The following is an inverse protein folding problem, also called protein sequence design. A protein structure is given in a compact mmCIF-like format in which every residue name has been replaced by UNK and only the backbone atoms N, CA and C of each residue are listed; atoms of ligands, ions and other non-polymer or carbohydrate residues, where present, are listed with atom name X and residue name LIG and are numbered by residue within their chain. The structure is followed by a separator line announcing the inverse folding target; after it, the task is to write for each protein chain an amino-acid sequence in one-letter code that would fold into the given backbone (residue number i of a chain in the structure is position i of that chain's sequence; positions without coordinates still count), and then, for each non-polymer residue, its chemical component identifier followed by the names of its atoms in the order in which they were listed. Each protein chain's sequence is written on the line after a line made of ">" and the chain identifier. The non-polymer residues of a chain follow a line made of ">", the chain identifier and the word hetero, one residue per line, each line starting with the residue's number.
data_IF_992398635866
#
_entry.id   IF_992398635866
#
_cell.length_a   1.000
_cell.length_b   1.000
_cell.length_c   1.000
_cell.angle_alpha   90.00
_cell.angle_beta   90.00
_cell.angle_gamma   90.00
#
_symmetry.space_group_name_H-M   'P 1'
#
loop_
_entity.id
_entity.type
_entity.pdbx_description
1 polymer ?
#
# COMPACT_ATOMS: atom_id res chain seq x y z
N UNK A 1 -6.04 -36.18 2.09
CA UNK A 1 -7.00 -35.57 2.46
C UNK A 1 -5.60 -34.58 3.52
N UNK A 2 -5.35 -33.23 2.90
CA UNK A 2 -4.81 -32.16 3.38
C UNK A 2 -5.62 -31.21 3.83
N UNK A 3 -5.57 -30.72 5.03
CA UNK A 3 -6.11 -29.71 5.94
C UNK A 3 -5.76 -28.59 5.65
N UNK A 4 -6.19 -27.62 5.11
CA UNK A 4 -6.15 -26.27 4.63
C UNK A 4 -6.73 -25.69 6.12
N UNK A 5 -5.69 -24.95 6.83
CA UNK A 5 -5.87 -23.66 7.87
C UNK A 5 -6.16 -22.47 6.85
N UNK A 6 -7.38 -21.82 7.04
CA UNK A 6 -7.64 -20.75 7.09
C UNK A 6 -6.89 -19.38 7.65
N UNK A 7 -6.22 -18.68 6.70
CA UNK A 7 -5.68 -17.64 7.30
C UNK A 7 -7.06 -16.77 8.14
N UNK A 8 -6.29 -16.18 9.50
CA UNK A 8 -7.21 -15.02 9.94
C UNK A 8 -7.67 -14.37 9.53
N UNK A 9 -7.95 -13.71 8.15
CA UNK A 9 -8.40 -12.83 7.49
C UNK A 9 -9.48 -12.55 6.74
N UNK A 10 -9.84 -13.52 6.45
CA UNK A 10 -10.90 -14.33 5.52
C UNK A 10 -12.46 -13.89 5.76
N UNK A 11 -12.48 -13.98 7.12
CA UNK A 11 -13.80 -13.24 7.73
C UNK A 11 -14.57 -11.97 7.85
N UNK A 12 -14.51 -11.52 7.06
CA UNK A 12 -16.24 -10.21 7.27
C UNK A 12 -16.96 -9.82 6.22
N UNK A 13 -18.12 -10.19 6.63
CA UNK A 13 -19.55 -10.13 6.08
C UNK A 13 -19.86 -9.90 4.40
N UNK A 14 -20.16 -11.22 3.91
CA UNK A 14 -20.80 -11.19 2.57
C UNK A 14 -22.67 -10.62 3.29
N UNK A 15 -22.71 -9.72 3.71
CA UNK A 15 -24.12 -8.78 3.76
C UNK A 15 -24.53 -8.20 2.59
N UNK A 16 -25.72 -9.02 1.88
CA UNK A 16 -26.07 -8.92 0.39
C UNK A 16 -26.43 -7.43 0.22
N UNK A 17 -26.06 -6.57 -0.55
CA UNK A 17 -27.09 -5.06 -1.05
C UNK A 17 -27.61 -5.50 -2.32
N UNK A 18 -28.63 -5.89 -2.68
CA UNK A 18 -29.53 -6.46 -3.44
C UNK A 18 -30.03 -5.02 -4.23
N UNK A 19 -29.04 -3.81 -4.61
CA UNK A 19 -29.45 -2.79 -5.24
C UNK A 19 -29.71 -2.95 -6.81
N UNK A 20 -31.00 -3.37 -6.79
CA UNK A 20 -31.68 -3.23 -8.93
C UNK A 20 -31.69 -1.83 -8.85
N UNK A 21 -30.33 -1.37 -9.93
CA UNK A 21 -30.44 -0.39 -11.08
C UNK A 21 -30.51 -1.28 -12.42
N UNK A 22 -31.47 -0.99 -12.94
CA UNK A 22 -31.62 -1.17 -14.09
C UNK A 22 -31.67 0.61 -14.67
N UNK A 23 -30.17 0.48 -15.36
CA UNK A 23 -30.52 2.09 -16.68
C UNK A 23 -29.36 0.90 -17.48
N UNK A 24 -30.47 1.10 -18.45
CA UNK A 24 -30.43 1.10 -19.92
C UNK A 24 -29.54 2.06 -20.69
N UNK A 25 -28.26 2.50 -20.74
CA UNK A 25 -27.21 3.29 -20.87
C UNK A 25 -26.59 2.56 -22.14
N UNK A 26 -27.40 2.67 -23.35
CA UNK A 26 -26.80 2.14 -24.72
C UNK A 26 -26.13 3.10 -24.83
N UNK A 27 -24.69 3.68 -24.66
CA UNK A 27 -23.80 4.36 -25.22
C UNK A 27 -22.63 3.71 -25.34
N UNK A 28 -22.11 3.70 -26.81
CA UNK A 28 -21.35 2.80 -27.34
C UNK A 28 -19.97 4.07 -26.68
N UNK A 29 -19.99 4.19 -25.44
CA UNK A 29 -18.63 4.70 -24.60
C UNK A 29 -17.02 3.72 -24.96
N UNK A 30 -16.18 4.44 -26.05
CA UNK A 30 -15.43 3.50 -25.60
C UNK A 30 -14.39 3.39 -24.66
N UNK A 31 -13.73 1.81 -24.19
CA UNK A 31 -13.36 1.60 -22.85
C UNK A 31 -12.50 2.76 -22.19
N UNK A 32 -13.33 3.00 -21.33
CA UNK A 32 -12.05 3.99 -20.65
C UNK A 32 -11.37 3.40 -19.25
N UNK A 33 -10.42 3.75 -19.66
CA UNK A 33 -9.49 3.15 -18.48
C UNK A 33 -8.89 4.49 -16.96
N UNK A 34 -8.81 3.68 -15.93
CA UNK A 34 -8.92 4.87 -15.02
C UNK A 34 -7.67 4.40 -14.10
N UNK A 35 -6.55 5.89 -14.15
CA UNK A 35 -5.39 5.05 -13.70
C UNK A 35 -5.37 6.28 -12.09
N UNK A 36 -4.65 5.32 -11.18
CA UNK A 36 -4.14 5.97 -9.69
C UNK A 36 -2.64 6.87 -10.49
N UNK A 37 -2.50 8.05 -9.84
CA UNK A 37 -1.13 8.14 -9.73
C UNK A 37 -0.80 8.31 -8.19
N UNK A 38 -0.41 7.35 -7.64
CA UNK A 38 0.10 7.34 -6.04
C UNK A 38 1.82 8.09 -6.08
N UNK A 39 1.68 9.03 -5.50
CA UNK A 39 3.06 9.89 -5.24
C UNK A 39 3.56 9.28 -3.51
N UNK A 40 4.01 8.47 -3.70
CA UNK A 40 4.97 8.32 -2.25
C UNK A 40 6.04 9.61 -1.83
N UNK A 41 6.14 10.20 -0.84
CA UNK A 41 6.79 11.73 -0.27
C UNK A 41 8.11 10.71 0.05
N UNK A 42 7.59 10.39 1.82
CA UNK A 42 8.63 10.35 2.77
C UNK A 42 7.61 9.33 3.81
N UNK A 43 8.80 8.85 4.12
CA UNK A 43 8.34 8.13 5.79
C UNK A 43 8.61 8.71 6.52
N UNK A 44 8.42 9.74 7.83
CA UNK A 44 8.88 9.80 8.79
C UNK A 44 8.46 9.09 10.41
N UNK A 45 9.46 9.72 11.41
CA UNK A 45 9.63 8.73 12.65
C UNK A 45 9.36 7.04 12.40
N UNK A 46 10.52 6.53 11.57
CA UNK A 46 11.25 4.79 11.52
C UNK A 46 11.51 4.98 12.93
N UNK A 47 10.91 4.49 13.97
CA UNK A 47 11.07 3.87 14.72
C UNK A 47 12.56 2.90 14.63
N UNK A 48 13.80 3.26 15.24
CA UNK A 48 14.84 3.10 14.55
C UNK A 48 15.30 1.65 15.52
N UNK A 49 14.84 0.14 14.60
CA UNK A 49 14.91 -0.95 15.20
C UNK A 49 16.50 -1.25 15.40
N UNK A 50 17.30 -0.24 16.31
CA UNK A 50 18.90 -0.26 16.31
C UNK A 50 19.53 -1.26 17.54
N UNK A 51 18.70 -2.20 17.82
CA UNK A 51 19.06 -3.26 18.59
C UNK A 51 19.36 -4.15 17.98
N UNK A 52 20.81 -4.42 17.49
CA UNK A 52 21.21 -5.38 16.76
C UNK A 52 22.01 -5.50 15.50
N UNK A 53 21.87 -4.01 14.86
CA UNK A 53 22.16 -4.33 13.27
C UNK A 53 24.25 -4.29 13.39
N UNK A 54 24.79 -5.18 13.66
CA UNK A 54 26.53 -5.26 13.26
C UNK A 54 26.99 -5.37 11.57
N UNK A 55 27.58 -4.63 11.03
CA UNK A 55 28.22 -3.26 11.31
C UNK A 55 26.93 -2.46 11.36
N UNK A 56 27.41 -1.40 12.17
CA UNK A 56 26.35 0.02 12.53
C UNK A 56 26.07 0.07 11.18
N UNK A 57 25.02 0.38 10.53
CA UNK A 57 24.63 0.80 9.24
C UNK A 57 23.97 1.95 9.67
N UNK A 58 24.30 3.39 9.81
CA UNK A 58 23.71 4.05 9.79
C UNK A 58 23.11 4.98 8.92
N UNK A 59 22.69 3.85 7.68
CA UNK A 59 21.62 4.00 6.71
C UNK A 59 20.78 2.68 6.60
N UNK A 60 19.96 2.41 6.07
CA UNK A 60 19.09 1.56 6.20
C UNK A 60 18.33 1.62 4.40
N UNK A 61 18.56 0.56 3.86
CA UNK A 61 17.28 0.58 2.42
C UNK A 61 16.26 0.01 2.76
N UNK A 62 15.40 1.25 2.40
CA UNK A 62 13.98 0.98 2.21
C UNK A 62 13.00 1.25 1.17
N UNK A 63 11.93 0.42 0.94
CA UNK A 63 11.44 0.27 -0.37
C UNK A 63 9.83 0.33 0.27
N UNK A 64 9.28 0.98 -0.47
CA UNK A 64 7.40 1.31 -0.49
C UNK A 64 7.04 0.00 -1.09
N UNK A 65 6.07 -1.04 -0.89
CA UNK A 65 5.16 -1.95 -1.74
C UNK A 65 4.10 -1.82 -1.37
N UNK A 66 3.15 -1.71 -2.68
CA UNK A 66 1.80 -0.91 -2.13
C UNK A 66 0.99 -2.51 -3.20
N UNK A 67 -0.47 -3.06 -2.88
CA UNK A 67 -0.94 -4.23 -3.26
C UNK A 67 -2.35 -3.75 -2.97
N UNK A 68 -2.63 -4.06 -4.31
CA UNK A 68 -4.36 -4.19 -4.64
C UNK A 68 -5.04 -5.08 -4.52
N UNK A 69 -6.04 -5.28 -4.26
CA UNK A 69 -7.07 -6.68 -4.17
C UNK A 69 -7.06 -7.58 -4.89
N UNK A 70 -6.50 -7.25 -6.25
CA UNK A 70 -6.37 -8.72 -7.25
C UNK A 70 -4.93 -8.78 -6.95
N UNK A 71 -4.16 -8.57 -6.02
CA UNK A 71 -2.73 -9.36 -5.15
C UNK A 71 -1.65 -8.70 -6.57
N UNK A 72 -2.10 -7.92 -7.08
CA UNK A 72 -0.73 -7.14 -8.23
C UNK A 72 0.40 -6.34 -7.16
N UNK A 73 1.31 -5.97 -7.57
CA UNK A 73 2.62 -5.69 -6.83
C UNK A 73 2.97 -4.52 -7.20
N UNK A 74 3.06 -3.18 -6.64
CA UNK A 74 3.68 -2.27 -7.20
C UNK A 74 5.00 -1.94 -6.00
N UNK A 75 5.69 -1.07 -6.39
CA UNK A 75 7.03 -0.63 -5.38
C UNK A 75 7.79 0.04 -5.79
N UNK A 76 8.02 1.52 -5.06
CA UNK A 76 9.24 2.25 -5.69
C UNK A 76 10.52 1.59 -5.69
N UNK A 77 11.86 2.43 -6.41
CA UNK A 77 12.97 2.25 -5.88
C UNK A 77 13.32 1.93 -4.65
N UNK A 78 14.50 1.30 -4.21
CA UNK A 78 14.77 1.34 -3.28
C UNK A 78 16.07 2.74 -2.78
N UNK A 79 15.97 3.00 -1.55
CA UNK A 79 16.46 4.46 -1.31
C UNK A 79 17.00 3.87 -0.06
N UNK A 80 18.50 4.42 0.13
CA UNK A 80 18.82 4.43 1.53
C UNK A 80 19.03 6.12 2.27
N UNK A 81 18.51 5.81 2.98
CA UNK A 81 17.73 6.79 4.27
C UNK A 81 18.47 6.49 5.95
N UNK A 82 18.23 8.05 6.25
CA UNK A 82 18.40 7.88 7.92
C UNK A 82 16.62 8.60 7.98
N UNK A 83 16.27 7.83 9.35
CA UNK A 83 15.45 7.25 9.81
C UNK A 83 14.04 8.20 9.20
N UNK A 84 14.16 8.48 7.63
CA UNK A 84 12.82 9.31 7.28
C UNK A 84 13.98 9.39 5.59
N UNK A 85 12.87 7.75 5.18
CA UNK A 85 13.68 8.17 3.59
C UNK A 85 12.80 8.99 2.95
N UNK A 86 12.89 9.65 1.71
CA UNK A 86 11.88 10.38 0.86
C UNK A 86 12.55 9.88 -0.59
N UNK A 87 11.02 8.98 -1.01
CA UNK A 87 11.26 8.66 -2.50
C UNK A 87 11.37 9.70 -3.29
N UNK A 88 10.02 10.60 -3.16
CA UNK A 88 9.04 11.28 -4.30
C UNK A 88 8.64 10.53 -5.35
N UNK A 89 8.38 9.44 -5.40
CA UNK A 89 7.90 8.97 -6.64
C UNK A 89 6.69 8.51 -6.58
N UNK A 90 6.39 8.41 -7.97
CA UNK A 90 5.06 8.37 -8.67
C UNK A 90 4.64 6.15 -9.19
N UNK A 91 3.97 5.99 -8.60
CA UNK A 91 3.39 4.42 -8.31
C UNK A 91 2.08 4.59 -9.09
N UNK A 92 1.59 4.20 -10.32
CA UNK A 92 1.01 3.98 -11.19
C UNK A 92 0.24 2.50 -11.23
N UNK A 93 -1.32 2.89 -10.94
CA UNK A 93 -2.31 1.48 -11.01
C UNK A 93 -3.24 1.90 -11.82
N UNK A 94 -3.65 0.94 -12.59
CA UNK A 94 -4.96 0.96 -13.57
C UNK A 94 -5.80 0.13 -12.79
N UNK A 95 -6.84 0.49 -13.22
CA UNK A 95 -8.40 0.05 -13.12
C UNK A 95 -9.48 0.03 -14.26
N UNK A 96 -9.72 -0.81 -14.22
CA UNK A 96 -11.08 -1.17 -15.39
C UNK A 96 -12.79 -0.27 -15.18
N UNK A 97 -12.90 0.23 -14.27
CA UNK A 97 -13.79 0.65 -13.92
C UNK A 97 -13.72 1.56 -12.80
N UNK A 98 -14.71 2.38 -12.90
CA UNK A 98 -14.87 3.43 -12.02
C UNK A 98 -16.69 3.50 -11.29
N UNK A 99 -16.69 3.69 -10.19
CA UNK A 99 -15.68 3.93 -9.03
C UNK A 99 -14.82 3.15 -8.58
N UNK A 100 -13.76 3.43 -8.31
CA UNK A 100 -12.50 2.07 -7.96
C UNK A 100 -13.14 1.31 -7.04
N UNK A 101 -13.33 1.36 -5.63
CA UNK A 101 -13.71 0.83 -4.56
C UNK A 101 -12.63 0.28 -3.95
N UNK A 102 -11.86 0.35 -4.26
CA UNK A 102 -10.46 -0.72 -3.57
C UNK A 102 -9.85 -0.43 -2.74
N UNK A 103 -9.07 -1.07 -1.72
CA UNK A 103 -7.92 -0.83 -0.84
C UNK A 103 -6.90 -1.18 -1.43
N UNK A 104 -5.80 -0.22 -1.07
CA UNK A 104 -4.58 -0.44 -1.23
C UNK A 104 -3.46 -0.63 0.08
N UNK A 105 -3.23 -1.64 -0.16
CA UNK A 105 -2.40 -2.75 0.81
C UNK A 105 -0.96 -1.76 0.97
N UNK A 106 -0.50 -1.20 1.57
CA UNK A 106 0.65 -0.61 2.06
C UNK A 106 1.52 -1.51 2.59
N UNK A 107 3.34 -1.57 2.53
CA UNK A 107 4.17 -2.30 2.98
C UNK A 107 5.01 -1.57 3.05
N UNK A 108 6.15 -1.33 3.93
CA UNK A 108 7.25 -0.40 4.56
C UNK A 108 8.55 -1.74 4.60
N UNK A 109 9.15 -2.11 3.51
CA UNK A 109 10.43 -2.71 3.80
C UNK A 109 11.42 -2.27 4.19
N UNK A 110 12.30 -2.54 5.21
CA UNK A 110 13.93 -2.14 5.07
C UNK A 110 14.65 -3.36 4.79
N UNK A 111 15.47 -3.47 3.98
CA UNK A 111 15.87 -4.98 3.23
C UNK A 111 17.27 -4.53 3.76
N UNK A 112 18.39 -6.34 3.34
CA UNK A 112 19.61 -5.94 3.56
C UNK A 112 19.72 -6.16 5.32
N UNK A 113 18.88 -6.73 6.21
CA UNK A 113 18.71 -6.92 7.62
C UNK A 113 18.86 -8.36 7.97
N UNK A 114 20.13 -8.66 7.85
CA UNK A 114 20.81 -10.20 7.98
C UNK A 114 21.35 -10.43 9.74
N UNK A 115 20.44 -9.67 10.54
CA UNK A 115 20.35 -9.89 12.38
C UNK A 115 19.31 -10.28 12.37
N UNK A 116 17.96 -10.58 11.54
CA UNK A 116 17.40 -11.53 11.98
C UNK A 116 17.23 -12.69 10.97
N UNK A 117 17.32 -14.12 11.60
CA UNK A 117 17.72 -15.35 10.62
C UNK A 117 16.31 -15.60 10.27
N UNK A 118 15.13 -14.95 10.59
CA UNK A 118 13.68 -15.79 10.06
C UNK A 118 13.87 -15.78 8.76
N UNK A 119 13.86 -14.75 8.10
CA UNK A 119 13.54 -14.27 6.73
C UNK A 119 14.83 -14.36 6.27
N UNK A 120 15.19 -15.38 4.98
CA UNK A 120 15.94 -15.84 3.76
C UNK A 120 16.28 -14.76 2.59
N UNK A 121 15.62 -13.49 2.78
CA UNK A 121 15.37 -13.02 2.25
C UNK A 121 16.41 -11.47 2.69
N UNK A 122 16.41 -11.11 4.55
CA UNK A 122 16.69 -9.83 4.52
C UNK A 122 16.18 -8.86 4.33
N UNK A 123 14.80 -9.32 4.37
CA UNK A 123 14.03 -8.01 4.54
C UNK A 123 12.92 -8.05 5.64
N UNK A 124 12.66 -6.73 6.70
CA UNK A 124 12.36 -6.77 7.90
C UNK A 124 11.22 -5.64 7.63
N UNK A 125 9.54 -6.27 7.95
CA UNK A 125 8.91 -4.78 7.60
C UNK A 125 8.79 -3.67 8.83
N UNK A 126 8.89 -2.43 8.50
CA UNK A 126 9.00 -1.46 9.23
C UNK A 126 7.32 -1.13 9.66
N UNK A 127 6.15 -1.60 8.74
CA UNK A 127 5.12 -1.45 9.04
C UNK A 127 3.60 -1.82 7.90
N UNK A 128 3.09 -1.16 8.35
CA UNK A 128 1.81 -1.95 6.94
C UNK A 128 0.44 -0.67 7.31
N UNK A 129 -0.10 0.18 6.18
CA UNK A 129 -0.93 0.94 6.68
C UNK A 129 -2.20 0.14 4.96
N UNK A 130 -3.39 0.75 5.15
CA UNK A 130 -4.40 0.80 4.31
C UNK A 130 -4.56 1.87 4.20
N UNK A 131 -5.11 2.34 2.08
CA UNK A 131 -5.37 3.59 1.73
C UNK A 131 -7.18 2.84 1.00
N UNK A 132 -7.91 3.41 1.54
CA UNK A 132 -9.22 2.81 0.65
C UNK A 132 -9.09 4.04 -0.04
N UNK A 133 -9.60 3.62 -1.83
CA UNK A 133 -9.81 3.94 -3.11
C UNK A 133 -11.25 4.46 -3.22
N UNK A 134 -11.88 5.09 -2.69
CA UNK A 134 -13.31 5.31 -2.54
C UNK A 134 -13.60 6.02 -3.60
N UNK A 135 -15.07 6.41 -3.68
CA UNK A 135 -15.45 7.81 -4.38
C UNK A 135 -15.29 8.91 -3.39
N UNK A 136 -15.41 9.06 -2.31
CA UNK A 136 -15.15 10.26 -1.63
C UNK A 136 -13.25 10.44 -1.62
N UNK A 137 -12.66 9.39 -1.99
CA UNK A 137 -11.18 9.74 -2.42
C UNK A 137 -11.61 11.58 -3.51
N UNK A 138 -12.08 11.14 -4.19
CA UNK A 138 -12.45 12.94 -5.31
C UNK A 138 -11.88 14.25 -4.33
N UNK A 139 -12.54 14.33 -2.94
CA UNK A 139 -12.14 15.11 -2.11
C UNK A 139 -10.82 15.47 -1.85
N UNK A 140 -9.85 14.28 -1.74
CA UNK A 140 -8.65 13.75 -1.81
C UNK A 140 -7.42 14.08 -2.57
N UNK A 141 -8.01 14.23 -3.52
CA UNK A 141 -7.42 13.97 -4.82
C UNK A 141 -6.51 15.72 -4.87
N UNK A 142 -4.78 15.22 -5.20
CA UNK A 142 -3.87 16.24 -5.28
C UNK A 142 -3.83 16.74 -3.74
N UNK A 143 -4.35 16.46 -2.31
CA UNK A 143 -3.69 16.76 -1.12
C UNK A 143 -3.32 15.67 -0.52
N UNK A 144 -1.96 16.06 0.33
CA UNK A 144 -1.01 15.51 0.78
C UNK A 144 -1.73 14.51 2.05
N UNK A 145 -1.99 13.50 1.89
CA UNK A 145 -2.22 12.23 3.04
C UNK A 145 -1.22 11.36 3.96
N UNK A 146 -1.71 11.67 4.82
CA UNK A 146 -0.74 10.85 6.24
C UNK A 146 -1.49 9.67 6.37
N UNK A 147 -0.77 8.98 6.67
CA UNK A 147 -0.90 7.20 7.23
C UNK A 147 -0.14 6.54 7.95
N UNK A 148 -0.32 6.54 9.21
CA UNK A 148 -0.12 5.56 10.31
C UNK A 148 0.71 4.32 9.82
N UNK A 149 1.40 3.85 10.06
CA UNK A 149 2.25 2.19 9.22
C UNK A 149 2.60 1.35 11.26
N UNK A 150 1.65 0.37 10.83
CA UNK A 150 1.63 -0.25 11.88
C UNK A 150 1.97 -1.71 11.83
N UNK A 151 2.88 -2.26 13.08
CA UNK A 151 3.53 -3.25 13.05
C UNK A 151 3.07 -3.92 14.22
N UNK A 152 2.66 -5.24 13.95
CA UNK A 152 2.66 -6.42 15.00
C UNK A 152 3.73 -6.64 15.76
N UNK A 153 3.58 -6.23 17.24
CA UNK A 153 4.21 -6.65 17.82
C UNK A 153 4.07 -7.64 18.49
N UNK A 154 3.98 -9.09 19.14
CA UNK A 154 3.80 -10.02 19.67
C UNK A 154 1.79 -9.96 19.13
N UNK A 155 1.32 -9.82 20.31
CA UNK A 155 -0.45 -9.29 20.07
C UNK A 155 -0.57 -7.95 20.10
N UNK A 156 0.07 -7.01 20.51
CA UNK A 156 -0.31 -5.94 19.87
C UNK A 156 0.18 -5.08 18.89
N UNK A 157 -0.40 -3.83 18.39
CA UNK A 157 -0.54 -3.31 17.11
C UNK A 157 0.35 -1.88 17.72
N UNK A 158 1.55 -1.82 17.22
CA UNK A 158 2.16 -0.54 17.39
C UNK A 158 2.59 0.29 15.85
N UNK A 159 2.33 1.66 16.43
CA UNK A 159 2.50 2.72 15.40
C UNK A 159 4.45 3.21 15.07
N UNK A 160 5.02 2.34 14.29
CA UNK A 160 6.17 2.23 14.20
C UNK A 160 6.91 3.73 12.85
N UNK A 161 6.11 4.11 12.13
CA UNK A 161 6.13 5.15 11.42
C UNK A 161 4.99 6.07 10.70
N UNK A 162 4.99 7.38 9.90
CA UNK A 162 3.93 7.69 9.36
C UNK A 162 4.61 8.06 7.74
N UNK A 163 3.75 7.47 7.00
CA UNK A 163 3.92 8.06 5.93
C UNK A 163 3.25 8.70 5.03
N UNK A 164 3.95 9.68 3.86
CA UNK A 164 3.16 10.35 3.53
C UNK A 164 3.35 10.35 2.10
N UNK A 165 1.26 10.83 1.57
CA UNK A 165 1.52 10.60 0.31
C UNK A 165 0.41 11.35 -0.49
N UNK A 166 0.43 11.50 -2.02
CA UNK A 166 -0.54 12.14 -2.45
C UNK A 166 -1.55 11.05 -3.73
N UNK A 167 -2.51 11.75 -3.69
CA UNK A 167 -3.27 10.48 -4.97
C UNK A 167 -3.65 11.26 -6.15
N UNK A 168 -3.58 11.29 -6.91
CA UNK A 168 -4.67 11.72 -8.09
C UNK A 168 -4.94 10.55 -8.92
N UNK A 169 -6.28 11.11 -9.95
CA UNK A 169 -6.64 10.23 -10.79
C UNK A 169 -6.78 10.80 -12.04
N UNK A 170 -6.06 9.99 -13.32
CA UNK A 170 -6.38 10.45 -14.60
C UNK A 170 -6.97 9.52 -15.46
N UNK A 171 -7.80 9.88 -16.16
CA UNK A 171 -8.96 9.16 -17.24
C UNK A 171 -8.06 8.83 -18.34
N UNK A 172 -8.35 7.29 -18.86
CA UNK A 172 -7.49 7.35 -20.23
C UNK A 172 -8.45 6.82 -21.53
N UNK A 173 -8.57 7.41 -22.24
CA UNK A 173 -9.34 6.93 -23.13
C UNK A 173 -8.49 5.32 -24.00
N UNK A 174 -9.12 4.26 -24.23
CA UNK A 174 -9.01 3.70 -25.09
C UNK A 174 -9.54 4.03 -26.54
N UNK A 175 -8.77 4.06 -27.34
CA UNK A 175 -8.93 4.00 -28.67
C UNK A 175 -9.22 2.47 -29.68
#
# INVERSE_FOLDING_TARGET
>A
MGYHHPRPWDDDDLTTFRGKSHINDNENSGEKEYMINLLIREVSNVILVLEGTFPYFSRGIYRVIVSDESGREFSTRRIVGRPAPTWNEVIQIRFNSYPIGQKLKLKVVHENCYSDPGTSTGEVVVGRAIIPVDEKLEKCFGKVGVVELVKLVGLEKRVEALLSFEIFLTTIKIE
#
